data_IF_828603415196
#
_entry.id   IF_828603415196
#
_cell.length_a   1.000
_cell.length_b   1.000
_cell.length_c   1.000
_cell.angle_alpha   90.00
_cell.angle_beta   90.00
_cell.angle_gamma   90.00
#
_symmetry.space_group_name_H-M   'P 1'
#
loop_
_entity.id
_entity.type
_entity.pdbx_description
1 polymer ?
#
# COMPACT_ATOMS: atom_id res chain seq x y z
N UNK A 1 3.29 -16.68 15.77
CA UNK A 1 2.30 -17.21 14.86
C UNK A 1 1.63 -16.20 13.89
N UNK A 2 1.94 -15.33 13.57
CA UNK A 2 1.94 -14.45 11.84
C UNK A 2 2.31 -15.38 10.79
N UNK A 3 3.51 -15.86 10.93
CA UNK A 3 4.37 -16.55 9.64
C UNK A 3 3.41 -17.81 8.87
N UNK A 4 2.68 -18.24 10.16
CA UNK A 4 1.58 -19.55 9.25
C UNK A 4 -0.14 -18.82 8.71
N UNK A 5 0.13 -17.84 9.46
CA UNK A 5 -1.23 -16.92 8.34
C UNK A 5 -1.13 -16.77 7.07
N UNK A 6 0.03 -16.50 6.98
CA UNK A 6 0.31 -16.11 5.63
C UNK A 6 1.18 -17.11 4.71
N UNK A 7 1.42 -17.83 4.76
CA UNK A 7 1.90 -19.08 4.06
C UNK A 7 1.49 -19.24 2.62
N UNK A 8 1.85 -18.19 1.44
CA UNK A 8 1.36 -17.96 0.32
C UNK A 8 2.06 -19.52 -0.66
N UNK A 9 1.09 -20.26 -1.31
CA UNK A 9 1.60 -20.67 -2.32
C UNK A 9 2.13 -20.57 -3.52
N UNK A 10 1.62 -19.14 -3.78
CA UNK A 10 1.43 -18.78 -5.06
C UNK A 10 2.55 -17.19 -5.10
N UNK A 11 3.12 -16.90 -5.86
CA UNK A 11 3.29 -15.57 -6.04
C UNK A 11 2.74 -14.44 -5.79
N UNK A 12 3.28 -13.21 -5.09
CA UNK A 12 2.06 -12.13 -4.53
C UNK A 12 1.99 -11.48 -6.11
N UNK A 13 0.31 -11.42 -5.66
CA UNK A 13 -0.49 -10.12 -6.64
C UNK A 13 -1.34 -9.47 -6.45
N UNK A 14 -1.53 -8.28 -7.26
CA UNK A 14 -2.06 -7.45 -6.14
C UNK A 14 -3.28 -7.52 -5.80
N UNK A 15 -3.91 -8.52 -6.36
CA UNK A 15 -5.37 -8.52 -5.29
C UNK A 15 -5.26 -9.37 -3.95
N UNK A 16 -3.90 -10.40 -3.79
CA UNK A 16 -3.53 -10.56 -2.72
C UNK A 16 -3.25 -9.67 -1.55
N UNK A 17 -2.80 -7.98 -2.31
CA UNK A 17 -2.68 -6.99 -2.17
C UNK A 17 -3.33 -6.13 -1.31
N UNK A 18 -5.07 -6.35 -2.01
CA UNK A 18 -5.80 -5.97 -1.57
C UNK A 18 -6.67 -6.33 -0.37
N UNK A 19 -6.33 -7.86 -0.53
CA UNK A 19 -6.88 -8.86 0.34
C UNK A 19 -6.48 -8.23 2.02
N UNK A 20 -4.67 -8.53 1.68
CA UNK A 20 -4.15 -7.70 2.93
C UNK A 20 -4.94 -6.92 3.70
N UNK A 21 -4.77 -5.75 2.82
CA UNK A 21 -5.19 -4.63 2.71
C UNK A 21 -6.57 -4.41 3.64
N UNK A 22 -7.45 -5.31 3.26
CA UNK A 22 -9.01 -5.58 3.65
C UNK A 22 -8.78 -5.75 5.14
N UNK A 23 -7.38 -6.57 5.40
CA UNK A 23 -7.37 -7.25 6.83
C UNK A 23 -6.45 -6.50 8.03
N UNK A 24 -5.33 -5.63 7.43
CA UNK A 24 -4.56 -4.72 7.80
C UNK A 24 -4.80 -3.43 8.17
N UNK A 25 -5.82 -3.00 7.29
CA UNK A 25 -6.14 -1.71 7.74
C UNK A 25 -7.16 -1.46 8.84
N UNK A 26 -7.97 -2.22 9.19
CA UNK A 26 -8.76 -2.05 10.26
C UNK A 26 -8.11 -2.04 11.63
N UNK A 27 -6.50 -2.37 11.73
CA UNK A 27 -5.72 -2.66 12.85
C UNK A 27 -4.93 -1.50 13.24
N UNK A 28 -5.14 -0.52 12.04
CA UNK A 28 -4.74 1.12 12.14
C UNK A 28 -6.00 2.34 12.15
N UNK A 29 -6.61 1.64 12.64
CA UNK A 29 -8.16 2.32 12.83
C UNK A 29 -8.99 3.23 11.85
N UNK A 30 -8.10 2.08 10.61
CA UNK A 30 -8.99 2.95 9.10
C UNK A 30 -10.39 2.34 8.58
N UNK A 31 -11.32 2.52 8.31
CA UNK A 31 -12.42 2.16 7.74
C UNK A 31 -12.88 2.39 6.15
N UNK A 32 -12.86 1.19 5.81
CA UNK A 32 -13.07 1.38 4.30
C UNK A 32 -14.40 1.93 3.75
N UNK A 33 -14.55 3.39 3.06
CA UNK A 33 -15.13 3.95 2.27
C UNK A 33 -15.37 2.81 1.09
N UNK A 34 -14.51 2.87 0.46
CA UNK A 34 -14.92 2.22 -1.19
C UNK A 34 -13.46 1.80 -1.75
N UNK A 35 -13.98 0.58 -2.51
CA UNK A 35 -12.40 -0.12 -3.36
C UNK A 35 -12.88 -0.39 -4.61
N UNK A 36 -12.23 -0.11 -5.38
CA UNK A 36 -12.77 -0.15 -7.32
C UNK A 36 -11.54 0.23 -8.15
N UNK A 37 -12.19 -0.17 -9.39
CA UNK A 37 -10.96 -0.92 -10.34
C UNK A 37 -10.07 0.27 -10.63
N UNK A 38 -10.67 1.44 -10.56
CA UNK A 38 -10.66 2.96 -11.20
C UNK A 38 -9.52 3.62 -9.96
N UNK A 39 -8.44 4.04 -11.08
CA UNK A 39 -7.39 5.04 -9.73
C UNK A 39 -8.13 6.14 -8.96
N UNK A 40 -7.73 6.40 -8.00
CA UNK A 40 -7.41 5.14 -6.83
C UNK A 40 -8.05 4.30 -6.72
N UNK A 41 -7.78 3.18 -6.23
CA UNK A 41 -8.16 1.81 -6.25
C UNK A 41 -9.46 2.22 -4.84
N UNK A 42 -8.27 2.81 -3.82
CA UNK A 42 -9.36 3.15 -2.42
C UNK A 42 -9.60 4.08 -2.11
N UNK A 43 -10.32 4.64 -1.49
CA UNK A 43 -10.99 5.21 -0.12
C UNK A 43 -10.95 5.36 1.33
N UNK A 44 -10.13 5.24 2.15
CA UNK A 44 -10.81 5.35 3.37
C UNK A 44 -10.89 6.23 4.14
N UNK A 45 -11.26 6.12 5.84
CA UNK A 45 -11.44 6.94 6.53
C UNK A 45 -10.84 6.73 7.88
N UNK A 46 -9.60 7.62 8.01
CA UNK A 46 -9.25 7.90 9.42
C UNK A 46 -9.78 8.15 10.59
N UNK A 47 -10.04 6.53 11.33
CA UNK A 47 -11.69 6.69 12.14
C UNK A 47 -11.25 7.67 13.82
N UNK A 48 -9.94 8.10 14.26
CA UNK A 48 -9.56 9.22 14.81
C UNK A 48 -9.55 10.63 14.34
N UNK A 49 -9.36 11.11 13.20
CA UNK A 49 -9.67 12.07 12.55
C UNK A 49 -10.50 12.80 11.83
N UNK A 50 -11.06 11.86 11.18
CA UNK A 50 -12.00 11.64 9.73
C UNK A 50 -11.28 11.95 9.08
N UNK A 51 -9.92 12.04 8.47
CA UNK A 51 -9.39 12.62 7.44
C UNK A 51 -9.77 11.33 6.10
N UNK A 52 -10.11 11.72 5.23
CA UNK A 52 -10.05 10.88 3.75
C UNK A 52 -8.63 10.52 3.39
N UNK A 53 -8.45 8.82 3.16
CA UNK A 53 -6.72 8.74 2.83
C UNK A 53 -7.31 8.02 1.26
N UNK A 54 -6.75 8.29 0.10
CA UNK A 54 -7.14 7.71 -1.22
C UNK A 54 -5.92 6.73 -1.29
N UNK A 55 -5.91 5.87 -1.60
CA UNK A 55 -5.02 4.82 -1.68
C UNK A 55 -5.09 4.29 -2.95
N UNK A 56 -3.72 3.63 -3.29
CA UNK A 56 -3.77 2.73 -4.56
C UNK A 56 -3.27 1.40 -4.16
N UNK A 57 -3.01 0.37 -4.49
CA UNK A 57 -2.95 -0.98 -4.27
C UNK A 57 -1.58 -1.68 -4.77
N UNK A 58 -0.69 -1.80 -5.12
CA UNK A 58 0.32 -2.23 -5.61
C UNK A 58 0.93 -3.37 -5.74
N UNK A 59 1.29 -4.48 -6.64
CA UNK A 59 2.07 -5.50 -6.11
C UNK A 59 3.58 -5.11 -5.56
N UNK A 60 3.98 -4.06 -6.47
CA UNK A 60 5.36 -3.19 -6.14
C UNK A 60 5.13 -2.14 -6.63
N UNK A 61 6.19 -0.85 -6.11
CA UNK A 61 5.90 0.54 -6.17
C UNK A 61 6.47 1.08 -7.35
N UNK A 62 7.23 0.27 -8.08
CA UNK A 62 7.36 0.39 -9.47
C UNK A 62 6.22 0.45 -10.80
N UNK A 63 5.73 -0.51 -10.40
CA UNK A 63 4.12 -0.89 -10.96
C UNK A 63 3.08 0.20 -11.09
N UNK A 64 2.99 1.10 -9.90
CA UNK A 64 2.46 2.59 -10.13
C UNK A 64 2.95 3.51 -10.90
N UNK A 65 4.68 3.24 -11.30
CA UNK A 65 4.94 4.21 -11.96
C UNK A 65 4.66 3.90 -13.42
N UNK A 66 4.68 2.78 -13.94
CA UNK A 66 4.17 1.87 -14.89
C UNK A 66 3.18 1.97 -15.90
N UNK A 67 1.89 2.02 -14.38
CA UNK A 67 0.83 2.60 -14.43
C UNK A 67 0.24 3.82 -15.17
N UNK A 68 1.35 4.52 -14.92
CA UNK A 68 1.51 6.14 -15.20
C UNK A 68 0.52 6.83 -14.11
N UNK A 69 0.12 6.13 -12.67
CA UNK A 69 -0.47 6.85 -11.77
C UNK A 69 -0.46 8.43 -11.41
N UNK A 70 -0.67 9.08 -11.12
CA UNK A 70 -0.46 10.71 -10.31
C UNK A 70 -0.18 10.62 -8.92
N UNK A 71 1.06 10.79 -8.38
CA UNK A 71 1.31 10.87 -7.41
C UNK A 71 0.54 12.11 -6.63
N UNK A 72 -0.03 13.32 -6.71
CA UNK A 72 -0.87 14.32 -6.38
C UNK A 72 -1.74 13.64 -6.05
N UNK A 73 -2.59 12.81 -6.91
CA UNK A 73 -3.75 11.93 -6.96
C UNK A 73 -4.31 11.50 -5.75
N UNK A 74 -3.12 10.36 -5.22
CA UNK A 74 -3.04 9.44 -4.33
C UNK A 74 -2.34 10.10 -2.83
N UNK A 75 -2.98 10.00 -1.56
CA UNK A 75 -1.57 9.87 -0.50
C UNK A 75 -1.11 8.75 0.06
N UNK A 76 -1.17 7.71 -0.53
CA UNK A 76 -0.87 6.57 -0.27
C UNK A 76 -0.69 5.24 -0.87
N UNK A 77 0.62 4.67 -1.21
CA UNK A 77 0.95 3.38 -2.06
C UNK A 77 0.93 2.21 -0.39
N UNK A 78 -0.27 1.23 -0.52
CA UNK A 78 0.21 -0.04 -0.13
C UNK A 78 0.25 -1.09 -1.34
N UNK A 79 1.57 -1.44 -0.68
CA UNK A 79 2.23 -2.79 -1.42
C UNK A 79 2.78 -3.90 -1.02
N UNK A 80 3.35 -4.85 -1.39
CA UNK A 80 3.89 -6.02 -0.79
C UNK A 80 5.47 -5.48 -1.11
N UNK A 81 5.79 -5.19 -1.97
CA UNK A 81 7.64 -4.69 -1.94
C UNK A 81 7.62 -3.26 -2.31
N UNK A 82 8.59 -2.47 -1.41
CA UNK A 82 8.76 -1.63 -2.17
C UNK A 82 10.04 -1.47 -2.82
N UNK A 83 10.67 -1.48 -4.04
CA UNK A 83 11.45 -1.80 -5.08
C UNK A 83 12.27 -0.97 -5.22
N UNK A 84 11.68 0.24 -5.38
CA UNK A 84 12.37 1.97 -6.01
C UNK A 84 13.28 1.98 -4.89
N UNK A 85 14.38 2.81 -5.24
CA UNK A 85 15.49 3.38 -5.03
C UNK A 85 15.09 4.47 -4.13
N UNK A 86 15.47 5.32 -2.95
CA UNK A 86 15.28 6.50 -2.43
C UNK A 86 15.23 7.68 -3.35
N UNK A 87 16.49 7.55 -4.36
CA UNK A 87 16.84 8.68 -5.42
C UNK A 87 15.69 8.55 -6.36
N UNK A 88 14.91 7.69 -6.81
CA UNK A 88 13.70 7.13 -7.57
C UNK A 88 12.13 7.64 -7.08
N UNK A 89 12.44 7.54 -5.67
CA UNK A 89 11.29 8.04 -5.09
C UNK A 89 11.23 9.76 -4.73
N UNK A 90 12.02 10.34 -4.75
CA UNK A 90 12.32 11.66 -4.30
C UNK A 90 12.40 12.21 -5.66
N UNK A 91 13.08 11.71 -6.94
CA UNK A 91 12.75 11.95 -8.28
C UNK A 91 10.91 11.85 -9.02
N UNK A 92 10.41 10.92 -8.59
CA UNK A 92 9.20 10.52 -9.80
C UNK A 92 7.82 10.74 -8.70
N UNK A 93 8.05 10.25 -7.12
CA UNK A 93 6.93 10.47 -6.07
C UNK A 93 6.82 11.74 -5.84
N UNK A 94 8.20 11.91 -4.64
CA UNK A 94 7.59 12.67 -3.09
C UNK A 94 8.16 14.16 -4.54
N UNK A 95 8.83 14.38 -5.26
CA UNK A 95 8.88 15.63 -6.11
C UNK A 95 7.45 16.27 -6.45
N UNK A 96 6.40 15.19 -7.07
CA UNK A 96 4.80 15.18 -6.95
C UNK A 96 4.13 15.53 -5.94
N UNK A 97 4.36 14.94 -4.87
CA UNK A 97 3.64 14.92 -3.79
C UNK A 97 4.36 14.66 -2.60
N UNK A 98 5.22 15.32 -2.16
CA UNK A 98 6.10 15.25 -0.76
C UNK A 98 5.42 14.62 0.14
N UNK A 99 4.18 14.98 0.61
CA UNK A 99 3.52 13.88 1.78
C UNK A 99 2.89 12.66 1.60
N UNK A 100 2.98 11.91 -0.26
CA UNK A 100 2.52 10.82 -0.14
C UNK A 100 3.65 9.75 0.83
N UNK A 101 2.58 8.81 1.35
CA UNK A 101 3.36 7.77 1.80
C UNK A 101 3.12 6.03 1.52
N UNK A 102 4.62 5.16 1.53
CA UNK A 102 4.29 3.96 1.46
C UNK A 102 4.66 2.61 2.39
N UNK A 103 3.17 2.09 2.64
CA UNK A 103 3.23 1.00 3.44
C UNK A 103 3.82 -0.35 2.75
N UNK A 104 4.93 -0.87 3.48
CA UNK A 104 5.38 -2.27 2.60
C UNK A 104 4.73 -3.36 3.31
N UNK A 105 3.81 -4.16 2.87
CA UNK A 105 3.42 -5.07 3.66
C UNK A 105 4.37 -6.09 3.75
N UNK A 106 5.53 -6.88 3.17
CA UNK A 106 6.68 -7.60 3.22
C UNK A 106 7.22 -7.07 4.57
N UNK A 107 7.51 -6.03 4.84
CA UNK A 107 8.58 -5.82 5.64
C UNK A 107 7.37 -5.95 6.91
N UNK A 108 6.22 -5.91 7.01
CA UNK A 108 4.93 -5.87 8.56
C UNK A 108 5.24 -7.08 8.48
N UNK A 109 5.41 -8.25 7.75
CA UNK A 109 5.14 -9.76 7.74
C UNK A 109 6.80 -10.51 8.19
N UNK A 110 7.85 -9.52 7.74
CA UNK A 110 9.32 -9.88 8.09
C UNK A 110 9.71 -9.84 9.24
N UNK A 111 9.29 -8.49 9.86
CA UNK A 111 9.79 -8.16 11.10
C UNK A 111 9.71 -9.20 12.26
N UNK A 112 9.23 -10.42 11.95
CA UNK A 112 9.61 -11.28 13.32
C UNK A 112 10.55 -12.68 12.51
N UNK A 113 11.86 -12.16 12.48
CA UNK A 113 12.92 -12.76 12.81
C UNK A 113 12.35 -13.55 14.23
N UNK A 114 12.07 -15.19 14.00
CA UNK A 114 12.40 -16.11 14.65
C UNK A 114 13.04 -16.97 14.83
N UNK A 115 14.23 -16.46 14.84
CA UNK A 115 15.76 -17.13 16.03
C UNK A 115 15.25 -17.37 17.27
#
# INVERSE_FOLDING_TARGET
ALPFLFAFSQEMSEAMVVHLAGFLTPLFGWKTLLVQEAFPDALYEDTSTHSKIRVEFEKNTKSFLEHDHSPSECDMILCWEDNLTQKEKEEHLFARNPNLKIIEFKKIFFHYDFE
#
